data_IF_686983859903
#
_entry.id   IF_686983859903
#
_cell.length_a   1.000
_cell.length_b   1.000
_cell.length_c   1.000
_cell.angle_alpha   90.00
_cell.angle_beta   90.00
_cell.angle_gamma   90.00
#
_symmetry.space_group_name_H-M   'P 1'
#
loop_
_entity.id
_entity.type
_entity.pdbx_description
1 polymer ?
#
# COMPACT_ATOMS: atom_id res chain seq x y z
N UNK A 1 29.22 18.42 15.27
CA UNK A 1 28.58 19.36 14.43
C UNK A 1 28.31 19.00 12.98
N UNK A 2 26.98 19.88 12.68
CA UNK A 2 26.62 19.85 10.93
C UNK A 2 26.63 20.62 10.41
N UNK A 3 26.94 20.90 8.95
CA UNK A 3 26.94 22.17 7.75
C UNK A 3 25.53 22.47 7.88
N UNK A 4 24.48 21.72 7.60
CA UNK A 4 23.17 22.24 7.89
C UNK A 4 22.36 22.11 9.18
N UNK A 5 23.41 22.39 10.03
CA UNK A 5 22.68 22.44 11.59
C UNK A 5 21.22 23.20 11.67
N UNK A 6 21.00 24.44 10.75
CA UNK A 6 19.80 25.49 10.72
C UNK A 6 18.58 24.85 10.77
N UNK A 7 18.87 24.42 9.36
CA UNK A 7 17.93 23.18 8.63
C UNK A 7 17.46 22.05 9.83
N UNK A 8 18.20 21.57 10.14
CA UNK A 8 17.51 20.33 11.15
C UNK A 8 16.87 20.75 12.81
N UNK A 9 17.17 22.05 12.74
CA UNK A 9 16.91 22.43 14.25
C UNK A 9 15.76 23.11 13.58
N UNK A 10 15.16 23.53 13.11
CA UNK A 10 14.31 24.08 12.70
C UNK A 10 13.35 23.21 12.08
N UNK A 11 13.18 21.18 11.97
CA UNK A 11 12.61 20.35 11.60
C UNK A 11 12.38 19.74 13.67
N UNK A 12 13.44 19.43 13.72
CA UNK A 12 13.24 19.15 15.47
C UNK A 12 12.58 20.07 16.63
N UNK A 13 12.29 21.78 15.99
CA UNK A 13 11.44 22.38 16.57
C UNK A 13 9.86 21.99 16.42
N UNK A 14 9.69 21.22 15.65
CA UNK A 14 8.16 20.56 15.09
C UNK A 14 8.11 19.02 15.14
N UNK A 15 9.41 18.47 15.83
CA UNK A 15 9.20 16.86 16.31
C UNK A 15 8.96 16.75 17.31
N UNK A 16 8.23 15.38 17.78
CA UNK A 16 8.04 14.66 19.12
C UNK A 16 9.18 13.86 19.51
N UNK A 17 9.66 13.73 20.54
CA UNK A 17 9.80 12.37 21.30
C UNK A 17 8.41 12.23 22.11
N UNK A 18 8.43 10.88 22.17
CA UNK A 18 6.63 10.35 23.06
C UNK A 18 7.19 9.07 23.61
N UNK A 19 7.51 9.13 25.19
CA UNK A 19 7.45 7.66 25.54
C UNK A 19 6.13 7.21 26.14
N UNK A 20 5.86 5.58 25.15
CA UNK A 20 4.86 4.44 25.89
C UNK A 20 5.00 3.66 26.40
N UNK A 21 3.99 3.31 27.04
CA UNK A 21 4.04 1.95 28.49
C UNK A 21 4.77 0.79 27.62
N UNK A 22 4.24 0.51 26.88
CA UNK A 22 4.50 -1.33 26.07
C UNK A 22 4.79 -0.69 24.54
N UNK A 23 5.18 -1.77 24.29
CA UNK A 23 5.51 -1.71 22.81
C UNK A 23 4.11 -2.34 21.80
N UNK A 24 3.14 -2.54 22.36
CA UNK A 24 1.84 -2.87 21.05
C UNK A 24 0.79 -0.94 20.82
N UNK A 25 1.23 -0.60 22.12
CA UNK A 25 0.48 1.05 22.14
C UNK A 25 1.36 1.72 21.18
N UNK A 26 3.15 1.31 20.92
CA UNK A 26 4.03 1.93 20.07
C UNK A 26 3.50 1.32 18.50
N UNK A 27 3.95 0.13 18.30
CA UNK A 27 3.28 -0.60 17.28
C UNK A 27 1.67 0.74 16.70
N UNK A 28 0.77 0.16 17.54
CA UNK A 28 -0.32 0.99 17.56
C UNK A 28 -0.62 2.36 16.74
N UNK A 29 0.17 3.19 17.17
CA UNK A 29 0.63 5.17 17.12
C UNK A 29 1.72 5.14 15.94
N UNK A 30 2.70 4.18 15.34
CA UNK A 30 3.08 4.42 14.06
C UNK A 30 2.43 4.10 13.16
N UNK A 31 1.75 2.94 13.30
CA UNK A 31 0.22 2.56 11.92
C UNK A 31 -0.70 3.21 11.75
N UNK A 32 -1.44 4.33 13.28
CA UNK A 32 -2.18 5.09 12.89
C UNK A 32 -1.36 6.57 12.59
N UNK A 33 -0.29 7.05 12.80
CA UNK A 33 0.88 7.73 12.33
C UNK A 33 0.99 7.53 10.44
N UNK A 34 0.91 6.54 9.92
CA UNK A 34 1.58 6.19 9.01
C UNK A 34 2.90 7.04 7.80
N UNK A 35 3.69 7.05 9.19
CA UNK A 35 5.15 7.54 8.46
C UNK A 35 5.64 7.09 6.98
N UNK A 36 6.32 8.33 6.53
CA UNK A 36 6.93 7.86 4.98
C UNK A 36 8.10 6.98 5.26
N UNK A 37 9.16 7.44 6.46
CA UNK A 37 10.08 6.35 7.02
C UNK A 37 9.70 5.85 7.84
N UNK A 38 9.70 4.08 8.28
CA UNK A 38 10.18 3.86 9.54
C UNK A 38 11.13 2.90 10.21
N UNK A 39 11.89 3.42 11.13
CA UNK A 39 12.51 2.98 11.76
C UNK A 39 12.69 1.86 13.12
N UNK A 40 13.22 0.80 12.71
CA UNK A 40 12.35 0.03 14.04
C UNK A 40 14.01 -0.20 14.37
N UNK A 41 14.76 0.45 15.53
CA UNK A 41 15.82 -0.37 16.20
C UNK A 41 15.79 -0.89 17.92
N UNK A 42 15.19 -1.97 17.35
CA UNK A 42 14.71 -2.88 18.52
C UNK A 42 15.43 -4.19 18.61
N UNK A 43 15.34 -5.10 19.78
CA UNK A 43 16.17 -6.67 19.28
C UNK A 43 15.41 -7.35 18.86
N UNK A 44 14.07 -7.24 19.01
CA UNK A 44 13.04 -8.25 17.97
C UNK A 44 12.62 -7.18 16.53
N UNK A 45 13.07 -6.54 16.21
CA UNK A 45 12.71 -5.48 15.10
C UNK A 45 12.00 -6.46 14.06
N UNK A 46 12.48 -7.48 13.29
CA UNK A 46 11.95 -8.20 12.28
C UNK A 46 10.74 -8.91 13.28
N UNK A 47 10.45 -9.04 13.95
CA UNK A 47 8.65 -9.36 14.25
C UNK A 47 7.80 -7.93 14.90
N UNK A 48 8.34 -6.97 14.85
CA UNK A 48 7.77 -5.70 15.07
C UNK A 48 7.20 -5.20 13.79
N UNK A 49 8.19 -5.66 12.55
CA UNK A 49 7.89 -4.97 11.32
C UNK A 49 6.84 -5.47 10.62
N UNK A 50 6.56 -7.32 10.83
CA UNK A 50 5.58 -8.15 10.54
C UNK A 50 3.99 -7.51 11.41
N UNK A 51 4.54 -6.43 12.14
CA UNK A 51 3.09 -6.31 12.55
C UNK A 51 2.81 -4.59 12.22
N UNK A 52 3.68 -3.81 11.38
CA UNK A 52 3.49 -2.74 10.45
C UNK A 52 2.06 -2.58 9.64
N UNK A 53 1.27 -1.97 10.07
CA UNK A 53 0.31 -2.09 8.24
C UNK A 53 0.51 -1.18 7.30
N UNK A 54 0.83 0.65 8.20
CA UNK A 54 1.10 1.52 6.82
C UNK A 54 2.04 2.17 7.54
N UNK A 55 3.24 1.87 6.56
CA UNK A 55 4.64 2.82 6.16
C UNK A 55 4.75 3.31 4.99
N UNK A 56 5.75 3.84 4.37
CA UNK A 56 6.26 3.86 2.98
C UNK A 56 7.17 2.90 3.02
N UNK A 57 8.30 3.26 3.84
CA UNK A 57 9.54 2.03 3.88
C UNK A 57 9.81 1.76 5.15
N UNK A 58 10.38 0.72 5.48
CA UNK A 58 10.42 0.01 6.87
C UNK A 58 12.06 -0.21 7.24
N UNK A 59 13.13 0.53 7.54
CA UNK A 59 13.97 -0.26 8.17
C UNK A 59 14.25 -0.88 9.56
N UNK A 60 15.08 -1.71 9.04
CA UNK A 60 14.96 -3.19 10.34
C UNK A 60 16.76 -2.92 11.15
N UNK A 61 16.11 -3.12 12.62
CA UNK A 61 17.70 -3.05 13.33
C UNK A 61 18.35 -2.36 13.04
N UNK A 62 19.60 -2.13 13.47
CA UNK A 62 20.31 -1.04 14.28
C UNK A 62 21.48 -0.91 13.31
N UNK A 63 21.38 -1.69 11.89
CA UNK A 63 22.21 -1.14 10.45
C UNK A 63 22.25 -0.75 9.22
N UNK A 64 20.63 -0.88 9.51
CA UNK A 64 19.79 -0.21 8.29
C UNK A 64 19.28 1.30 8.58
N UNK A 65 20.46 2.51 8.67
CA UNK A 65 20.34 3.99 8.56
C UNK A 65 19.19 3.61 7.41
N UNK A 66 18.32 5.41 7.50
CA UNK A 66 17.78 5.61 6.65
C UNK A 66 18.29 5.82 5.20
N UNK A 67 20.18 6.42 5.15
CA UNK A 67 20.63 6.64 4.47
C UNK A 67 21.13 5.41 3.11
N UNK A 68 20.44 3.90 3.66
CA UNK A 68 20.99 3.41 2.81
C UNK A 68 20.25 2.95 1.99
N UNK A 69 18.52 3.20 2.09
CA UNK A 69 17.77 3.34 1.35
C UNK A 69 17.48 4.94 0.54
N UNK A 70 17.88 5.66 0.79
CA UNK A 70 18.06 6.76 0.04
C UNK A 70 18.76 6.54 -1.00
N UNK A 71 19.72 5.65 -0.93
CA UNK A 71 20.73 5.43 -2.04
C UNK A 71 21.19 4.39 -2.67
N UNK A 72 21.51 3.26 -2.02
CA UNK A 72 21.87 2.02 -2.50
C UNK A 72 21.36 1.12 -2.31
N UNK A 73 19.89 0.70 -1.19
CA UNK A 73 19.67 -0.50 -1.04
C UNK A 73 19.11 -1.39 -1.83
N UNK A 74 18.73 -0.86 -3.11
CA UNK A 74 17.77 -0.89 -3.91
C UNK A 74 16.02 -0.39 -3.60
N UNK A 75 15.78 -0.16 -2.60
CA UNK A 75 14.28 0.61 -2.28
C UNK A 75 14.30 1.61 -3.26
N UNK A 76 12.70 2.12 -3.57
CA UNK A 76 12.69 3.36 -4.13
C UNK A 76 12.40 4.62 -2.80
N UNK A 77 13.10 5.80 -2.73
CA UNK A 77 13.06 6.71 -1.66
C UNK A 77 11.88 7.57 -2.30
N UNK A 78 11.05 7.48 -3.52
CA UNK A 78 10.18 8.38 -3.77
C UNK A 78 8.80 7.76 -2.64
N UNK A 79 8.80 8.24 -2.14
CA UNK A 79 7.35 7.58 -1.17
C UNK A 79 6.40 8.49 -0.27
N UNK A 80 5.19 7.66 -0.34
CA UNK A 80 3.88 8.72 0.11
C UNK A 80 4.11 9.72 1.66
N UNK A 81 4.25 10.63 1.44
CA UNK A 81 4.21 11.56 3.21
C UNK A 81 2.90 11.98 4.00
N UNK A 82 3.12 12.83 5.13
CA UNK A 82 1.59 13.52 5.27
C UNK A 82 0.82 12.32 6.01
N UNK A 83 0.91 11.19 6.11
CA UNK A 83 -0.14 10.29 6.53
C UNK A 83 -0.59 9.54 4.81
N UNK A 84 -0.01 9.43 3.76
CA UNK A 84 -0.62 9.17 2.71
C UNK A 84 -0.04 7.41 2.38
N UNK A 85 0.07 7.17 3.32
CA UNK A 85 1.05 5.88 3.69
C UNK A 85 0.07 5.15 4.03
N UNK A 86 -1.38 5.69 4.45
CA UNK A 86 -2.37 4.43 4.77
C UNK A 86 -3.08 4.10 3.55
N UNK A 87 -2.49 5.07 2.22
CA UNK A 87 -3.36 4.44 0.82
C UNK A 87 -2.72 4.48 -0.12
N UNK A 88 -1.53 4.84 -0.30
CA UNK A 88 -0.17 5.20 -1.33
C UNK A 88 0.17 4.12 -0.65
N UNK A 89 1.14 3.54 -2.18
CA UNK A 89 2.72 2.95 -1.94
C UNK A 89 3.77 3.74 -2.61
N UNK A 90 4.69 3.23 -1.70
CA UNK A 90 5.79 4.11 -3.14
C UNK A 90 6.10 3.40 -4.24
N UNK A 91 6.88 4.72 -5.18
CA UNK A 91 6.90 4.66 -6.36
C UNK A 91 7.35 2.60 -6.50
N UNK A 92 7.03 1.95 -7.73
CA UNK A 92 7.56 0.67 -7.90
C UNK A 92 7.52 0.81 -9.78
N UNK A 93 7.58 -0.09 -10.15
CA UNK A 93 7.92 -0.93 -11.66
C UNK A 93 6.16 -0.34 -11.90
N UNK A 94 5.39 -1.21 -10.73
CA UNK A 94 3.65 -1.21 -11.12
C UNK A 94 3.59 0.72 -11.07
N UNK A 95 4.03 1.39 -10.72
CA UNK A 95 3.80 2.57 -10.93
C UNK A 95 3.74 3.16 -12.39
N UNK A 96 4.55 2.53 -13.27
CA UNK A 96 4.56 2.95 -14.48
C UNK A 96 4.07 1.65 -15.67
N UNK A 97 3.00 0.88 -15.31
CA UNK A 97 2.32 -0.13 -16.59
C UNK A 97 1.11 -0.07 -15.73
N UNK A 98 0.11 -0.51 -17.13
CA UNK A 98 -1.09 -0.40 -16.46
C UNK A 98 -2.05 -1.96 -16.57
N UNK A 99 -2.47 -2.18 -15.56
CA UNK A 99 -3.37 -3.81 -15.51
C UNK A 99 -4.40 -4.12 -16.73
N UNK A 100 -4.01 -4.03 -17.40
CA UNK A 100 -5.23 -4.43 -18.52
C UNK A 100 -6.07 -5.92 -18.70
N UNK A 101 -7.23 -6.36 -17.86
CA UNK A 101 -7.78 -7.81 -18.05
C UNK A 101 -8.31 -8.05 -19.38
N UNK A 102 -7.91 -9.40 -19.68
CA UNK A 102 -8.92 -10.23 -21.13
C UNK A 102 -9.37 -11.09 -20.84
N UNK A 103 -10.96 -11.03 -21.37
CA UNK A 103 -11.70 -12.20 -20.93
C UNK A 103 -11.94 -13.18 -22.54
N UNK A 104 -11.86 -14.11 -22.94
CA UNK A 104 -12.61 -14.76 -23.94
C UNK A 104 -13.17 -15.47 -23.63
N UNK A 105 -14.52 -15.97 -23.83
CA UNK A 105 -15.41 -16.93 -23.54
C UNK A 105 -15.52 -18.08 -24.78
N UNK A 106 -15.36 -19.28 -24.49
CA UNK A 106 -16.07 -20.19 -25.63
C UNK A 106 -17.44 -20.11 -25.82
N UNK A 107 -18.02 -21.17 -26.74
CA UNK A 107 -19.37 -21.02 -27.02
C UNK A 107 -20.45 -21.78 -25.50
N UNK A 108 -19.15 -22.36 -25.30
CA UNK A 108 -19.63 -23.66 -23.93
C UNK A 108 -19.53 -23.16 -22.66
N UNK A 109 -18.63 -21.89 -22.61
CA UNK A 109 -18.49 -21.15 -21.84
C UNK A 109 -19.53 -20.20 -21.18
N UNK A 110 -19.96 -18.89 -22.51
CA UNK A 110 -21.35 -19.14 -22.06
C UNK A 110 -22.47 -19.56 -21.99
N UNK A 111 -22.16 -20.59 -22.49
CA UNK A 111 -23.63 -21.53 -22.04
C UNK A 111 -23.94 -21.66 -20.59
N UNK A 112 -22.40 -21.71 -19.98
CA UNK A 112 -22.45 -22.13 -18.88
C UNK A 112 -22.74 -20.94 -18.08
N UNK A 113 -22.10 -19.91 -17.96
CA UNK A 113 -22.49 -18.66 -17.12
C UNK A 113 -24.04 -17.87 -17.58
N UNK A 114 -24.22 -17.86 -18.75
CA UNK A 114 -24.78 -17.33 -19.35
C UNK A 114 -26.57 -16.57 -18.73
N UNK A 115 -27.11 -18.15 -18.56
CA UNK A 115 -28.25 -17.65 -17.52
C UNK A 115 -28.02 -16.92 -16.32
N UNK A 116 -26.94 -17.00 -15.23
CA UNK A 116 -26.29 -16.22 -14.58
C UNK A 116 -26.41 -14.52 -14.38
N UNK A 117 -25.51 -14.24 -15.49
CA UNK A 117 -25.52 -12.79 -16.39
C UNK A 117 -26.94 -12.57 -16.42
N UNK A 118 -27.77 -13.38 -17.07
CA UNK A 118 -29.06 -13.06 -17.73
C UNK A 118 -30.04 -12.52 -15.90
N UNK A 119 -29.93 -13.56 -15.13
CA UNK A 119 -30.60 -13.13 -14.11
C UNK A 119 -30.28 -12.10 -13.27
N UNK A 120 -29.05 -11.89 -13.02
CA UNK A 120 -28.32 -11.18 -11.97
C UNK A 120 -28.81 -9.56 -13.62
N UNK A 121 -28.38 -9.40 -14.59
CA UNK A 121 -28.65 -8.46 -15.10
C UNK A 121 -30.42 -7.91 -14.95
N UNK A 122 -31.02 -8.60 -15.18
CA UNK A 122 -32.76 -8.98 -15.06
C UNK A 122 -33.21 -7.79 -13.66
N UNK A 123 -32.33 -8.84 -12.64
CA UNK A 123 -32.85 -8.04 -10.90
C UNK A 123 -32.27 -6.98 -10.72
N UNK A 124 -31.00 -6.20 -11.59
CA UNK A 124 -30.27 -4.73 -12.08
C UNK A 124 -31.63 -3.76 -12.68
N UNK A 125 -32.45 -4.88 -13.62
CA UNK A 125 -33.12 -3.75 -14.35
C UNK A 125 -32.65 -3.05 -15.36
N UNK A 126 -31.59 -4.10 -15.61
CA UNK A 126 -30.94 -3.64 -16.92
C UNK A 126 -30.67 -4.88 -18.30
N UNK A 127 -31.66 -4.17 -18.70
CA UNK A 127 -32.65 -5.72 -19.97
C UNK A 127 -31.87 -5.53 -21.47
N UNK A 128 -30.88 -4.49 -20.92
CA UNK A 128 -30.00 -4.55 -22.60
C UNK A 128 -28.86 -5.45 -22.13
N UNK A 129 -28.46 -5.31 -21.09
CA UNK A 129 -27.05 -6.75 -21.04
C UNK A 129 -27.78 -7.85 -20.73
N UNK A 130 -28.50 -8.42 -20.06
CA UNK A 130 -29.42 -9.48 -20.58
C UNK A 130 -29.68 -9.77 -21.72
N UNK A 131 -29.95 -8.70 -22.91
CA UNK A 131 -30.44 -9.12 -23.82
C UNK A 131 -29.13 -9.46 -24.89
N UNK A 132 -28.18 -8.58 -24.66
CA UNK A 132 -26.50 -8.80 -25.08
C UNK A 132 -25.86 -10.36 -25.06
N UNK A 133 -26.91 -11.18 -23.78
CA UNK A 133 -26.43 -12.68 -23.58
C UNK A 133 -27.56 -13.50 -24.19
N UNK A 134 -28.66 -13.38 -24.15
CA UNK A 134 -29.84 -14.15 -24.96
C UNK A 134 -29.58 -14.51 -26.34
N UNK A 135 -29.11 -13.12 -26.76
CA UNK A 135 -29.02 -13.11 -28.56
C UNK A 135 -28.05 -14.29 -28.79
N UNK A 136 -27.17 -14.73 -28.12
CA UNK A 136 -25.97 -15.44 -28.57
C UNK A 136 -25.73 -16.37 -28.14
N UNK A 137 -26.90 -16.79 -27.05
CA UNK A 137 -27.32 -18.37 -26.77
C UNK A 137 -28.35 -19.17 -27.30
N UNK A 138 -29.35 -18.14 -28.14
CA UNK A 138 -30.31 -18.77 -29.00
C UNK A 138 -31.49 -18.93 -28.04
#
# INVERSE_FOLDING_TARGET
DLPRKEIALKALSNSKAIVLENLEDAIKMVNEYAAEHLIICHIDADAIAEKIVNAGSIFIGNYSPESVGDYASGTNHTLPTNGFAKAYSGVSVDSFVKKITYQKLSVDGLKNIGNTVIEMAAAEGLEAHANAVRVRLG
#
